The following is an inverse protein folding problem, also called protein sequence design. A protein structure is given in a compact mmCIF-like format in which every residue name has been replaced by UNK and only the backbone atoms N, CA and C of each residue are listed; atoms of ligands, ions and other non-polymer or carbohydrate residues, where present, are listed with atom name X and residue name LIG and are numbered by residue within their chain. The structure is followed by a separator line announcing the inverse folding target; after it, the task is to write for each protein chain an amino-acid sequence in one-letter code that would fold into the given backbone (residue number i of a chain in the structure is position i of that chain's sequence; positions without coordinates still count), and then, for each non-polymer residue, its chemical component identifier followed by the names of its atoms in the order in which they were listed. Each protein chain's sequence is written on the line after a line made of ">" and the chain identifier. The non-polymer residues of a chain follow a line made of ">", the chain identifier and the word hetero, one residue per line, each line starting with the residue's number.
data_IF_912942640001
#
_entry.id   IF_912942640001
#
_cell.length_a   1.000
_cell.length_b   1.000
_cell.length_c   1.000
_cell.angle_alpha   90.00
_cell.angle_beta   90.00
_cell.angle_gamma   90.00
#
_symmetry.space_group_name_H-M   'P 1'
#
loop_
_entity.id
_entity.type
_entity.pdbx_description
1 polymer ?
#
# COMPACT_ATOMS: atom_id res chain seq x y z
N UNK A 1 34.38 -33.98 0.00
CA UNK A 1 35.35 -34.20 -1.01
C UNK A 1 36.25 -35.08 0.29
N UNK A 2 36.88 -35.53 -0.21
CA UNK A 2 38.12 -36.24 0.28
C UNK A 2 39.17 -36.32 0.34
N UNK A 3 39.97 -36.35 1.15
CA UNK A 3 41.67 -36.40 0.67
C UNK A 3 42.68 -37.36 1.53
N UNK A 4 43.30 -37.81 1.31
CA UNK A 4 43.95 -39.01 1.31
C UNK A 4 45.61 -38.54 1.83
N UNK A 5 45.79 -37.99 2.62
CA UNK A 5 47.45 -38.04 3.28
C UNK A 5 48.46 -38.27 2.89
N UNK A 6 48.36 -39.55 2.79
CA UNK A 6 49.61 -40.56 2.33
C UNK A 6 49.88 -40.18 0.69
N UNK A 7 49.04 -39.96 -0.34
CA UNK A 7 49.08 -39.83 -1.59
C UNK A 7 49.47 -38.54 -1.73
N UNK A 8 48.44 -37.56 -1.06
CA UNK A 8 47.90 -36.02 -1.24
C UNK A 8 47.36 -36.07 -2.01
N UNK A 9 46.34 -36.94 -2.58
CA UNK A 9 44.95 -36.84 -3.75
C UNK A 9 44.14 -36.06 -2.79
N UNK A 10 43.14 -35.37 -3.10
CA UNK A 10 42.19 -34.80 -2.93
C UNK A 10 40.60 -35.31 -4.48
N UNK A 11 39.81 -36.28 -3.85
CA UNK A 11 38.72 -36.14 -4.61
C UNK A 11 37.47 -35.90 -3.96
N UNK A 12 36.50 -35.78 -5.05
CA UNK A 12 35.50 -35.48 -5.12
C UNK A 12 34.69 -35.31 -6.32
N UNK A 13 33.25 -34.98 -5.57
CA UNK A 13 32.00 -34.51 -6.85
C UNK A 13 31.89 -33.04 -6.84
N UNK A 14 32.00 -32.12 -7.85
CA UNK A 14 31.58 -30.91 -8.09
C UNK A 14 30.19 -30.78 -8.98
N UNK A 15 29.06 -30.46 -8.26
CA UNK A 15 28.24 -30.06 -10.04
C UNK A 15 27.91 -29.02 -9.97
N UNK A 16 27.92 -28.45 -11.01
CA UNK A 16 27.76 -27.00 -11.77
C UNK A 16 26.83 -26.97 -12.96
N UNK A 17 25.64 -25.48 -13.14
CA UNK A 17 25.27 -25.09 -14.18
C UNK A 17 26.57 -24.21 -14.81
N UNK A 18 25.77 -23.74 -15.61
CA UNK A 18 26.16 -22.89 -16.97
C UNK A 18 26.74 -21.89 -16.40
N UNK A 19 25.58 -21.06 -15.03
CA UNK A 19 25.76 -20.05 -15.01
C UNK A 19 26.82 -20.16 -13.70
N UNK A 20 27.58 -21.32 -12.84
CA UNK A 20 28.30 -21.49 -11.82
C UNK A 20 29.68 -21.05 -12.08
N UNK A 21 30.48 -20.57 -11.60
CA UNK A 21 31.76 -19.94 -12.00
C UNK A 21 32.80 -21.46 -11.60
N UNK A 22 31.94 -22.51 -11.62
CA UNK A 22 33.01 -23.72 -11.54
C UNK A 22 33.83 -23.73 -12.53
N UNK A 23 34.18 -23.65 -14.01
CA UNK A 23 34.85 -23.71 -14.81
C UNK A 23 36.05 -22.63 -14.90
N UNK A 24 35.54 -21.57 -14.26
CA UNK A 24 36.90 -20.38 -14.18
C UNK A 24 37.57 -21.05 -12.55
N UNK A 25 36.92 -21.91 -11.96
CA UNK A 25 37.52 -22.16 -10.52
C UNK A 25 38.82 -23.03 -11.06
N UNK A 26 38.32 -24.46 -12.13
CA UNK A 26 38.83 -25.58 -12.07
C UNK A 26 40.25 -24.90 -13.14
N UNK A 27 40.27 -23.46 -14.11
CA UNK A 27 40.71 -23.01 -15.04
C UNK A 27 42.32 -22.53 -13.82
N UNK A 28 41.52 -21.73 -12.89
CA UNK A 28 42.46 -21.39 -11.85
C UNK A 28 43.10 -22.43 -11.16
N UNK A 29 42.62 -23.29 -10.59
CA UNK A 29 43.39 -24.41 -9.85
C UNK A 29 44.03 -24.92 -11.37
N UNK A 30 44.02 -25.50 -11.95
CA UNK A 30 45.22 -25.62 -13.47
C UNK A 30 46.12 -24.47 -13.54
N UNK A 31 46.18 -23.61 -13.21
CA UNK A 31 47.43 -23.02 -13.31
C UNK A 31 48.28 -22.33 -12.23
N UNK A 32 47.50 -23.52 -10.84
CA UNK A 32 47.70 -23.25 -9.60
C UNK A 32 48.90 -24.35 -9.29
N UNK A 33 49.33 -25.38 -10.36
CA UNK A 33 49.86 -26.82 -9.84
C UNK A 33 50.93 -26.94 -8.59
N UNK A 34 51.58 -25.84 -8.82
CA UNK A 34 52.79 -25.89 -7.01
C UNK A 34 52.11 -25.77 -6.42
N UNK A 35 50.90 -25.46 -5.81
CA UNK A 35 49.92 -25.75 -4.63
C UNK A 35 48.85 -26.66 -4.35
N UNK A 36 48.60 -27.06 -5.25
CA UNK A 36 47.94 -28.38 -5.39
C UNK A 36 47.90 -29.07 -4.29
N UNK A 37 48.91 -29.64 -3.36
CA UNK A 37 48.46 -30.51 -2.73
C UNK A 37 47.75 -30.30 -1.59
N UNK A 38 47.68 -29.53 -1.01
CA UNK A 38 46.38 -29.05 0.05
C UNK A 38 44.95 -29.23 -0.43
N UNK A 39 44.13 -29.84 0.34
CA UNK A 39 42.67 -30.27 0.61
C UNK A 39 41.66 -29.12 0.40
N UNK A 40 42.09 -27.46 0.85
CA UNK A 40 41.68 -26.70 0.97
C UNK A 40 41.65 -25.46 -0.18
N UNK A 41 42.54 -26.06 -1.31
CA UNK A 41 42.94 -25.04 -2.29
C UNK A 41 41.70 -24.80 -3.19
N UNK A 42 40.98 -26.08 -3.83
CA UNK A 42 39.66 -26.25 -5.19
C UNK A 42 38.61 -25.37 -4.49
N UNK A 43 38.21 -25.76 -2.68
CA UNK A 43 37.09 -25.18 -2.14
C UNK A 43 37.07 -23.76 -2.20
N UNK A 44 38.70 -22.92 -1.55
CA UNK A 44 38.82 -22.20 -1.34
C UNK A 44 39.11 -21.26 -2.60
N UNK A 45 39.42 -21.56 -3.59
CA UNK A 45 39.22 -20.95 -5.40
C UNK A 45 37.47 -20.58 -5.43
N UNK A 46 36.66 -22.03 -4.96
CA UNK A 46 35.59 -21.17 -5.59
C UNK A 46 34.77 -20.28 -4.75
N UNK A 47 34.95 -20.65 -3.36
CA UNK A 47 34.61 -19.14 -2.43
C UNK A 47 35.28 -18.32 -3.03
N UNK A 48 36.24 -17.63 -3.22
CA UNK A 48 36.86 -16.85 -3.74
C UNK A 48 36.64 -16.02 -5.24
N UNK A 49 35.74 -17.02 -5.98
CA UNK A 49 35.41 -16.77 -7.35
C UNK A 49 34.09 -16.50 -6.62
N UNK A 50 32.92 -16.92 -6.49
CA UNK A 50 31.65 -16.95 -5.83
C UNK A 50 31.12 -15.01 -5.15
N UNK A 51 32.66 -14.85 -4.41
CA UNK A 51 32.86 -13.90 -3.47
C UNK A 51 33.31 -12.31 -4.61
N UNK A 52 33.53 -13.11 -5.94
CA UNK A 52 34.41 -11.67 -6.35
C UNK A 52 33.50 -10.18 -6.89
N UNK A 53 33.62 -9.58 -6.39
CA UNK A 53 33.54 -8.18 -6.89
C UNK A 53 31.88 -8.02 -6.95
N UNK A 54 31.07 -8.70 -7.34
CA UNK A 54 29.66 -8.85 -7.85
C UNK A 54 28.73 -8.39 -6.47
N UNK A 55 28.69 -8.74 -5.41
CA UNK A 55 28.12 -8.43 -3.91
C UNK A 55 28.44 -7.25 -3.50
N UNK A 56 29.54 -6.90 -3.55
CA UNK A 56 30.27 -5.06 -3.04
C UNK A 56 29.36 -4.31 -3.65
N UNK A 57 29.33 -4.43 -5.11
CA UNK A 57 28.83 -3.23 -6.33
C UNK A 57 27.82 -3.48 -6.01
N UNK A 58 26.88 -4.60 -6.32
CA UNK A 58 25.23 -4.18 -5.91
C UNK A 58 24.79 -3.57 -4.62
N UNK A 59 25.39 -3.86 -3.43
CA UNK A 59 25.59 -3.28 -1.97
C UNK A 59 25.86 -1.89 -1.91
N UNK A 60 27.07 -1.51 -2.82
CA UNK A 60 26.93 -0.38 -3.34
C UNK A 60 25.83 0.26 -3.87
N UNK A 61 25.80 0.11 -4.96
CA UNK A 61 24.38 0.38 -5.88
C UNK A 61 22.89 0.28 -5.28
N UNK A 62 22.80 -0.21 -4.38
CA UNK A 62 21.57 -0.42 -3.81
C UNK A 62 21.43 0.83 -2.88
N UNK A 63 22.48 1.04 -2.15
CA UNK A 63 22.76 2.33 -1.14
C UNK A 63 23.30 3.61 -1.67
N UNK A 64 23.29 3.50 -3.57
CA UNK A 64 22.92 5.11 -4.01
C UNK A 64 21.75 5.21 -4.55
N UNK A 65 21.14 4.16 -5.06
CA UNK A 65 19.64 3.99 -4.97
C UNK A 65 18.75 4.66 -4.11
N UNK A 66 18.95 4.01 -2.55
CA UNK A 66 18.40 4.36 -1.72
C UNK A 66 18.51 6.01 -1.51
N UNK A 67 19.79 6.38 -1.35
CA UNK A 67 19.74 7.62 -1.25
C UNK A 67 18.74 8.43 -2.37
N UNK A 68 18.63 7.77 -3.39
CA UNK A 68 17.67 8.84 -4.34
C UNK A 68 16.40 8.85 -3.55
N UNK A 69 16.05 7.47 -3.32
CA UNK A 69 14.70 7.44 -3.08
C UNK A 69 14.61 8.46 -1.63
N UNK A 70 15.38 8.29 -0.62
CA UNK A 70 15.65 9.18 0.28
C UNK A 70 15.13 10.52 -0.08
N UNK A 71 16.16 11.11 -1.37
CA UNK A 71 15.81 12.90 -1.47
C UNK A 71 14.51 13.07 -1.83
N UNK A 72 13.60 11.66 -2.92
CA UNK A 72 12.79 11.88 -3.56
C UNK A 72 11.22 12.18 -2.35
N UNK A 73 11.33 11.08 -0.90
CA UNK A 73 10.97 11.23 -0.35
C UNK A 73 10.76 12.67 0.89
N UNK A 74 12.06 12.58 0.93
CA UNK A 74 12.34 14.24 1.59
C UNK A 74 12.08 15.54 1.53
N UNK A 75 11.99 15.97 -0.30
CA UNK A 75 12.43 17.06 -0.72
C UNK A 75 10.59 17.35 -1.13
N UNK A 76 10.05 16.27 -0.56
CA UNK A 76 8.35 16.62 -0.91
C UNK A 76 7.82 17.90 -0.72
N UNK A 77 8.53 19.07 -0.40
CA UNK A 77 7.66 20.86 -0.75
C UNK A 77 8.82 21.51 -1.01
N UNK A 78 9.98 21.35 -1.32
CA UNK A 78 11.10 21.68 -2.33
C UNK A 78 11.59 21.50 -3.38
N UNK A 79 10.38 21.76 -4.68
CA UNK A 79 10.68 21.52 -5.68
C UNK A 79 11.83 21.32 -6.35
N UNK A 80 13.16 21.07 -6.23
CA UNK A 80 13.98 20.99 -7.73
C UNK A 80 13.96 19.82 -8.24
N UNK A 81 13.91 20.04 -10.17
CA UNK A 81 13.15 19.28 -11.17
C UNK A 81 14.76 18.19 -11.04
N UNK A 82 14.74 17.73 -10.03
CA UNK A 82 16.29 16.77 -10.77
C UNK A 82 15.98 15.28 -10.68
N UNK A 83 15.01 14.79 -9.97
CA UNK A 83 14.54 13.23 -9.95
C UNK A 83 13.04 12.74 -10.81
N UNK A 84 13.85 11.76 -11.15
CA UNK A 84 12.63 11.00 -12.23
C UNK A 84 11.09 10.54 -11.68
N UNK A 85 11.05 10.65 -9.99
CA UNK A 85 10.32 10.48 -9.29
C UNK A 85 8.72 11.71 -9.49
N UNK A 86 9.19 12.71 -9.83
CA UNK A 86 8.45 13.64 -9.96
C UNK A 86 7.53 13.71 -11.41
N UNK A 87 6.29 13.89 -11.73
CA UNK A 87 5.47 13.92 -13.06
C UNK A 87 4.69 15.32 -12.86
N UNK A 88 4.82 16.03 -13.53
CA UNK A 88 3.89 17.80 -13.61
C UNK A 88 3.61 17.88 -12.25
N UNK A 89 4.77 18.26 -11.39
CA UNK A 89 4.99 18.50 -10.17
C UNK A 89 4.14 17.98 -9.16
N UNK A 90 3.59 16.72 -9.18
CA UNK A 90 2.99 15.92 -8.74
C UNK A 90 4.23 14.46 -8.23
N UNK A 91 4.32 13.75 -6.56
CA UNK A 91 5.28 12.79 -6.37
C UNK A 91 4.42 11.47 -6.92
N UNK A 92 5.36 10.93 -8.01
CA UNK A 92 4.55 9.47 -8.31
C UNK A 92 4.99 8.30 -6.79
N UNK A 93 3.76 8.31 -6.45
CA UNK A 93 4.08 7.09 -5.33
C UNK A 93 3.80 6.24 -5.58
N UNK A 94 3.60 5.68 -7.01
CA UNK A 94 3.84 4.36 -7.42
C UNK A 94 4.78 3.76 -7.76
N UNK A 95 5.44 4.53 -8.44
CA UNK A 95 6.95 4.38 -9.03
C UNK A 95 7.93 4.40 -7.84
N UNK A 96 7.67 5.12 -6.88
CA UNK A 96 8.47 5.40 -5.29
C UNK A 96 8.22 4.27 -4.80
N UNK A 97 7.06 3.79 -4.75
CA UNK A 97 6.99 2.28 -3.84
C UNK A 97 7.89 0.84 -4.63
N UNK A 98 7.13 0.95 -6.12
CA UNK A 98 8.22 0.07 -6.78
C UNK A 98 9.19 -0.04 -6.97
N UNK A 99 10.26 1.19 -6.94
CA UNK A 99 11.65 1.48 -6.75
C UNK A 99 12.08 0.67 -5.21
N UNK A 100 11.45 1.47 -4.48
CA UNK A 100 11.50 0.60 -2.97
C UNK A 100 11.53 -0.52 -2.82
N UNK A 101 10.65 -1.07 -3.03
CA UNK A 101 10.36 -2.71 -3.37
C UNK A 101 11.97 -3.42 -3.91
N UNK A 102 11.88 -3.28 -5.32
CA UNK A 102 13.04 -3.49 -6.25
C UNK A 102 14.39 -2.85 -4.92
N UNK A 103 14.55 -2.07 -4.69
CA UNK A 103 15.83 -2.03 -3.77
C UNK A 103 16.19 -2.93 -2.68
N UNK A 104 15.06 -2.80 -2.02
CA UNK A 104 14.66 -3.97 -0.97
C UNK A 104 15.09 -5.55 -1.39
N UNK A 105 15.04 -5.78 -2.21
CA UNK A 105 15.44 -7.19 -3.04
C UNK A 105 16.84 -7.21 -3.35
N UNK A 106 17.37 -6.41 -3.97
CA UNK A 106 18.77 -6.03 -4.27
C UNK A 106 19.49 -5.98 -3.00
N UNK A 107 19.25 -5.61 -2.26
CA UNK A 107 19.36 -5.67 -0.45
C UNK A 107 20.29 -6.76 0.07
N UNK A 108 19.15 -7.73 -0.19
CA UNK A 108 18.67 -9.19 0.40
C UNK A 108 19.39 -9.85 -0.81
N UNK A 109 20.23 -9.59 -1.85
CA UNK A 109 20.69 -10.47 -2.54
C UNK A 109 21.68 -11.16 -2.09
N UNK A 110 21.96 -12.03 -1.98
CA UNK A 110 23.43 -12.92 -1.30
C UNK A 110 23.89 -12.99 0.22
N UNK A 111 23.28 -13.24 1.06
CA UNK A 111 23.18 -12.38 2.72
C UNK A 111 24.76 -13.06 2.83
N UNK A 112 25.47 -11.57 3.51
CA UNK A 112 26.58 -11.94 3.78
C UNK A 112 26.92 -12.85 4.88
N UNK A 113 25.79 -13.10 6.04
CA UNK A 113 25.35 -14.30 7.16
C UNK A 113 25.86 -15.20 6.24
N UNK A 114 25.18 -15.94 5.47
CA UNK A 114 25.54 -17.14 4.85
C UNK A 114 26.95 -17.53 4.59
N UNK A 115 27.76 -16.60 3.89
CA UNK A 115 29.22 -16.29 3.76
C UNK A 115 29.99 -16.40 5.11
N UNK A 116 29.59 -15.95 6.30
CA UNK A 116 30.11 -16.00 7.47
C UNK A 116 29.97 -17.59 8.02
N UNK A 117 29.34 -18.04 7.81
CA UNK A 117 28.87 -19.22 8.34
C UNK A 117 29.58 -20.36 7.56
N UNK A 118 29.63 -19.94 6.07
CA UNK A 118 30.54 -20.72 5.37
C UNK A 118 32.23 -20.87 5.50
N UNK A 119 32.27 -19.68 5.82
CA UNK A 119 33.85 -19.67 6.30
C UNK A 119 34.12 -20.11 7.39
N UNK A 120 32.98 -19.99 8.20
CA UNK A 120 33.33 -20.99 9.74
C UNK A 120 33.61 -22.02 10.19
N UNK A 121 33.00 -23.18 8.91
CA UNK A 121 33.32 -24.07 8.56
C UNK A 121 34.70 -24.33 7.46
N UNK A 122 34.81 -23.58 7.10
CA UNK A 122 36.33 -23.29 6.18
C UNK A 122 37.16 -23.53 7.51
N UNK A 123 37.15 -22.76 8.50
CA UNK A 123 38.00 -23.01 9.76
C UNK A 123 37.81 -24.23 10.17
N UNK A 124 37.10 -24.73 10.21
CA UNK A 124 36.95 -25.72 11.04
C UNK A 124 37.46 -26.87 10.32
N UNK A 125 37.54 -26.68 9.06
CA UNK A 125 38.28 -27.94 8.17
C UNK A 125 39.44 -27.84 8.26
N UNK A 126 39.98 -26.53 8.47
CA UNK A 126 41.35 -26.49 8.36
C UNK A 126 42.22 -26.61 9.99
N UNK A 127 41.49 -26.37 10.93
CA UNK A 127 41.78 -27.09 12.08
C UNK A 127 41.71 -28.57 12.31
N UNK A 128 40.95 -28.97 11.42
CA UNK A 128 41.13 -31.21 11.08
C UNK A 128 42.02 -30.98 10.15
N UNK A 129 42.76 -30.45 9.27
CA UNK A 129 43.37 -30.59 7.92
C UNK A 129 45.08 -30.36 9.07
N UNK A 130 45.07 -29.40 10.04
CA UNK A 130 46.28 -28.70 10.58
C UNK A 130 46.35 -30.36 11.92
N UNK A 131 45.55 -30.25 12.51
CA UNK A 131 45.86 -31.38 13.38
C UNK A 131 46.32 -33.10 12.99
N UNK A 132 46.00 -33.65 11.57
CA UNK A 132 46.12 -34.43 10.57
C UNK A 132 48.02 -33.95 10.22
N UNK A 133 47.89 -32.73 9.53
CA UNK A 133 49.40 -32.45 9.16
C UNK A 133 50.44 -32.41 10.05
N UNK A 134 49.95 -32.55 11.63
CA UNK A 134 50.93 -32.34 12.83
C UNK A 134 51.49 -34.06 13.03
N UNK A 135 50.45 -34.91 12.22
CA UNK A 135 50.96 -36.34 12.66
C UNK A 135 51.72 -36.64 11.70
N UNK A 136 51.50 -36.32 9.98
CA UNK A 136 52.05 -37.35 9.45
C UNK A 136 53.58 -36.93 8.87
N UNK A 137 53.71 -35.42 9.62
CA UNK A 137 55.02 -35.18 9.65
C UNK A 137 55.03 -33.88 8.54
N UNK A 138 55.89 -32.87 9.15
CA UNK A 138 56.01 -31.67 9.04
C UNK A 138 56.67 -31.33 7.64
N UNK A 139 55.71 -31.11 6.61
CA UNK A 139 56.28 -30.72 5.27
C UNK A 139 56.36 -29.50 5.96
N UNK A 140 57.19 -28.10 5.69
CA UNK A 140 57.07 -26.66 5.65
C UNK A 140 56.52 -25.66 4.51
N UNK A 141 56.69 -26.19 3.40
CA UNK A 141 55.84 -25.84 2.02
C UNK A 141 53.97 -25.73 2.56
N UNK A 142 53.47 -27.11 2.73
CA UNK A 142 52.44 -27.31 3.19
C UNK A 142 51.81 -26.53 4.50
N UNK A 143 52.48 -25.95 5.59
CA UNK A 143 52.23 -25.13 6.43
C UNK A 143 52.57 -23.79 6.39
N UNK A 144 53.35 -23.48 5.52
CA UNK A 144 53.41 -22.02 4.70
C UNK A 144 52.23 -22.13 3.64
N UNK A 145 51.66 -23.06 3.39
CA UNK A 145 50.55 -22.87 2.29
C UNK A 145 49.00 -21.86 3.00
N UNK A 146 49.55 -23.20 4.19
CA UNK A 146 47.98 -23.69 5.30
C UNK A 146 47.69 -22.52 5.83
N UNK A 147 49.36 -21.56 6.39
CA UNK A 147 48.68 -20.12 7.31
C UNK A 147 48.27 -19.27 6.31
N UNK A 148 48.79 -19.26 5.24
CA UNK A 148 48.18 -18.34 3.92
C UNK A 148 46.83 -18.58 3.86
N UNK A 149 46.14 -19.49 3.64
CA UNK A 149 44.85 -19.71 3.60
C UNK A 149 43.96 -19.27 4.91
N UNK A 150 44.58 -19.48 5.95
CA UNK A 150 44.17 -19.29 7.03
C UNK A 150 44.26 -17.61 7.12
N UNK A 151 45.02 -16.78 7.03
CA UNK A 151 45.12 -15.30 6.67
C UNK A 151 44.51 -14.60 5.95
N UNK A 152 43.76 -15.27 4.41
CA UNK A 152 42.94 -14.98 3.85
C UNK A 152 41.96 -15.05 4.39
N UNK A 153 41.41 -16.30 4.62
CA UNK A 153 39.71 -16.75 5.70
C UNK A 153 39.42 -15.50 6.35
N UNK A 154 40.21 -14.90 7.25
CA UNK A 154 40.11 -14.45 8.31
C UNK A 154 40.06 -12.64 7.38
N UNK A 155 41.02 -12.30 6.59
CA UNK A 155 40.71 -11.17 5.81
C UNK A 155 39.12 -11.20 5.38
N UNK A 156 38.53 -12.34 4.60
CA UNK A 156 37.40 -12.38 3.86
C UNK A 156 36.27 -12.03 5.16
N UNK A 157 36.66 -13.17 6.25
CA UNK A 157 35.33 -12.86 7.35
C UNK A 157 35.29 -11.16 7.63
N UNK A 158 36.28 -10.51 7.76
CA UNK A 158 36.27 -9.25 8.60
C UNK A 158 35.77 -8.47 7.62
N UNK A 159 35.98 -8.72 6.51
CA UNK A 159 35.10 -8.24 5.10
C UNK A 159 33.86 -8.43 5.08
N UNK A 160 33.39 -9.54 5.25
CA UNK A 160 31.69 -9.58 5.42
C UNK A 160 31.31 -9.49 6.62
N UNK A 161 31.47 -9.51 7.15
CA UNK A 161 31.29 -9.03 8.79
C UNK A 161 30.94 -7.31 8.71
N UNK A 162 32.05 -6.69 7.98
CA UNK A 162 31.73 -5.05 7.59
C UNK A 162 30.53 -4.92 6.72
N UNK A 163 30.13 -6.02 5.63
CA UNK A 163 29.20 -5.71 4.70
C UNK A 163 27.70 -6.37 5.50
N UNK A 164 27.62 -7.00 6.56
CA UNK A 164 26.75 -7.47 7.26
C UNK A 164 26.48 -5.91 8.17
N UNK A 165 27.39 -5.39 8.57
CA UNK A 165 26.59 -4.24 9.20
C UNK A 165 26.18 -3.14 8.51
N UNK A 166 26.91 -3.22 6.91
CA UNK A 166 26.43 -2.20 5.91
C UNK A 166 24.62 -2.54 5.04
N UNK A 167 24.72 -3.83 5.40
CA UNK A 167 22.85 -4.36 5.05
C UNK A 167 21.79 -4.47 6.05
N UNK A 168 22.36 -4.25 7.36
CA UNK A 168 21.80 -4.26 8.42
C UNK A 168 21.43 -2.56 8.43
N UNK A 169 22.30 -1.84 8.13
CA UNK A 169 21.96 -0.26 8.52
C UNK A 169 21.31 0.07 7.23
N UNK A 170 21.14 -0.24 5.83
CA UNK A 170 20.58 -0.22 4.52
C UNK A 170 19.32 -0.49 5.07
N UNK A 171 18.42 -1.88 5.40
CA UNK A 171 17.95 -2.47 5.39
C UNK A 171 16.93 -1.43 6.30
N UNK A 172 17.13 -1.12 7.73
CA UNK A 172 16.49 -0.15 8.49
C UNK A 172 16.14 1.00 8.00
N UNK A 173 17.27 1.43 6.79
CA UNK A 173 16.93 2.73 6.50
C UNK A 173 15.65 2.58 5.19
N UNK A 174 15.65 1.78 4.75
CA UNK A 174 14.36 1.54 3.96
C UNK A 174 13.25 0.91 4.53
N UNK A 175 12.98 0.52 6.02
CA UNK A 175 12.44 0.25 6.94
C UNK A 175 11.48 1.93 6.85
N UNK A 176 12.65 2.62 7.28
CA UNK A 176 12.11 4.30 7.84
C UNK A 176 11.59 4.65 6.40
N UNK A 177 11.97 4.29 5.27
CA UNK A 177 11.61 5.00 4.15
C UNK A 177 9.92 3.96 3.33
N UNK A 178 9.92 3.27 3.84
CA UNK A 178 8.83 2.18 3.80
C UNK A 178 7.29 2.76 4.77
N UNK A 179 7.57 3.00 5.80
CA UNK A 179 6.48 3.57 6.97
C UNK A 179 6.61 5.09 6.53
N UNK A 180 7.66 6.06 5.98
CA UNK A 180 7.07 7.44 5.94
C UNK A 180 6.47 7.35 4.27
N UNK A 181 6.55 6.78 3.33
CA UNK A 181 5.75 6.57 1.93
C UNK A 181 4.34 5.93 2.57
N UNK A 182 4.27 5.09 3.58
CA UNK A 182 2.73 4.69 4.14
C UNK A 182 2.00 5.67 4.48
N UNK A 183 2.80 6.70 5.76
CA UNK A 183 1.94 7.67 5.80
C UNK A 183 1.78 8.69 5.02
N UNK A 184 2.66 8.69 3.92
CA UNK A 184 2.34 10.36 3.05
C UNK A 184 0.89 9.59 1.85
N UNK A 185 1.27 7.84 2.07
CA UNK A 185 -0.04 7.85 1.31
C UNK A 185 -1.61 7.58 2.29
N UNK A 186 -1.32 7.68 3.67
CA UNK A 186 -2.48 7.65 4.42
C UNK A 186 -2.64 9.17 4.37
N UNK A 187 -2.18 9.93 4.53
CA UNK A 187 -2.64 11.11 4.57
C UNK A 187 -3.23 11.62 3.17
N UNK A 188 -2.45 11.55 1.89
CA UNK A 188 -3.07 12.24 0.99
C UNK A 188 -4.69 11.10 0.67
N UNK A 189 -4.78 9.81 0.85
CA UNK A 189 -6.17 9.19 1.68
C UNK A 189 -7.32 10.01 2.17
N UNK A 190 -6.90 10.45 3.25
CA UNK A 190 -7.46 10.98 4.26
C UNK A 190 -7.68 12.34 3.59
N UNK A 191 -6.97 13.03 2.73
CA UNK A 191 -7.25 14.51 2.39
C UNK A 191 -8.34 14.31 0.94
N UNK A 192 -8.27 13.43 0.15
CA UNK A 192 -8.81 12.98 -0.90
C UNK A 192 -10.73 12.63 -0.10
N UNK A 193 -10.51 11.78 1.12
CA UNK A 193 -11.87 11.49 2.10
C UNK A 193 -12.47 12.77 2.13
N UNK A 194 -11.91 13.77 3.01
CA UNK A 194 -12.25 14.64 3.05
C UNK A 194 -13.14 15.81 2.25
N UNK A 195 -12.17 16.22 0.76
CA UNK A 195 -12.77 16.31 0.26
C UNK A 195 -13.84 16.00 -0.88
N UNK A 196 -13.87 14.60 -0.76
CA UNK A 196 -15.30 13.77 -1.02
C UNK A 196 -16.57 14.22 -0.50
N UNK A 197 -16.48 13.99 0.76
CA UNK A 197 -17.10 14.69 2.19
C UNK A 197 -17.01 16.25 1.78
N UNK A 198 -16.36 16.80 1.75
CA UNK A 198 -16.81 18.12 1.08
C UNK A 198 -17.92 18.69 -0.05
N UNK A 199 -17.36 17.62 -1.48
CA UNK A 199 -18.54 17.46 -2.62
C UNK A 199 -19.70 17.20 -2.29
N UNK A 200 -19.73 15.77 -1.30
CA UNK A 200 -21.14 15.20 -0.80
C UNK A 200 -21.84 15.66 -0.37
N UNK A 201 -21.41 16.69 0.69
CA UNK A 201 -22.25 17.58 1.47
C UNK A 201 -22.60 19.04 0.85
N UNK A 202 -21.73 19.49 -0.44
CA UNK A 202 -22.48 20.46 -1.35
C UNK A 202 -23.61 19.68 -2.35
N UNK A 203 -23.16 18.43 -2.63
CA UNK A 203 -24.58 18.09 -4.09
C UNK A 203 -25.31 17.66 -3.01
N UNK A 204 -25.51 17.23 -1.50
CA UNK A 204 -27.06 16.79 -0.46
C UNK A 204 -27.26 18.72 -0.35
N UNK A 205 -26.65 19.90 -0.32
CA UNK A 205 -27.30 21.11 -0.45
C UNK A 205 -28.03 21.14 -1.70
N UNK A 206 -27.38 20.63 -2.59
CA UNK A 206 -28.34 21.42 -4.09
C UNK A 206 -29.31 20.50 -4.35
N UNK A 207 -28.94 18.69 -4.08
CA UNK A 207 -30.03 18.09 -3.94
C UNK A 207 -31.26 18.58 -3.14
N UNK A 208 -31.33 19.33 -2.06
CA UNK A 208 -32.06 19.52 -1.53
C UNK A 208 -32.93 21.02 -1.56
N UNK A 209 -32.44 21.23 -2.32
CA UNK A 209 -32.83 22.45 -3.19
C UNK A 209 -33.75 22.24 -4.03
N UNK A 210 -33.24 21.31 -4.98
CA UNK A 210 -34.11 20.74 -6.34
C UNK A 210 -35.45 19.86 -5.63
N UNK A 211 -35.57 19.10 -4.63
CA UNK A 211 -36.42 18.66 -3.86
C UNK A 211 -37.64 20.04 -4.24
N UNK A 212 -36.88 21.09 -3.72
CA UNK A 212 -38.38 22.06 -3.07
C UNK A 212 -38.90 21.98 -4.76
N UNK A 213 -38.37 22.31 -5.67
CA UNK A 213 -39.32 22.10 -6.96
C UNK A 213 -40.27 20.81 -7.61
N UNK A 214 -39.56 19.63 -6.69
CA UNK A 214 -40.07 18.60 -7.34
C UNK A 214 -41.20 18.61 -6.75
N UNK A 215 -41.47 18.67 -5.07
CA UNK A 215 -42.71 19.04 -3.97
C UNK A 215 -43.26 19.72 -4.66
N UNK A 216 -43.08 20.82 -5.53
CA UNK A 216 -44.35 21.96 -5.91
C UNK A 216 -45.21 21.04 -7.36
N UNK A 217 -44.22 20.47 -8.38
CA UNK A 217 -45.12 19.57 -9.01
C UNK A 217 -46.01 18.41 -8.79
N UNK A 218 -45.58 17.93 -7.25
CA UNK A 218 -46.11 16.95 -6.73
C UNK A 218 -47.61 17.32 -5.79
N UNK A 219 -47.16 18.63 -5.96
CA UNK A 219 -48.26 19.43 -5.09
C UNK A 219 -49.16 19.92 -6.23
N UNK A 220 -48.96 20.32 -7.40
CA UNK A 220 -49.86 20.64 -8.33
C UNK A 220 -50.65 19.68 -8.61
N UNK A 221 -50.05 18.30 -9.14
CA UNK A 221 -50.51 16.71 -9.35
C UNK A 221 -51.55 16.63 -8.04
N UNK A 222 -51.28 16.99 -6.95
CA UNK A 222 -52.34 16.51 -6.07
C UNK A 222 -53.59 17.49 -6.33
N UNK A 223 -53.65 18.79 -6.63
CA UNK A 223 -54.93 19.43 -6.78
C UNK A 223 -55.27 19.23 -7.93
N UNK A 224 -55.22 18.88 -9.36
CA UNK A 224 -55.10 18.37 -10.69
C UNK A 224 -56.07 17.64 -10.71
N UNK A 225 -55.57 16.47 -9.90
CA UNK A 225 -56.19 14.94 -10.02
C UNK A 225 -57.55 14.60 -9.94
N UNK A 226 -58.02 15.46 -8.56
CA UNK A 226 -59.66 15.43 -7.87
C UNK A 226 -60.39 16.08 -9.15
N UNK A 227 -60.05 17.15 -9.69
CA UNK A 227 -60.61 18.08 -10.30
C UNK A 227 -61.04 17.13 -11.67
N UNK A 228 -59.92 16.30 -12.39
CA UNK A 228 -59.79 15.75 -13.67
C UNK A 228 -60.85 14.90 -13.73
N UNK A 229 -60.36 13.42 -12.38
CA UNK A 229 -61.46 13.08 -12.26
C UNK A 229 -62.84 12.87 -12.34
N UNK A 230 -63.29 14.23 -11.35
CA UNK A 230 -64.83 14.40 -11.44
C UNK A 230 -65.07 14.80 -13.27
N UNK A 231 -64.10 16.09 -13.23
CA UNK A 231 -64.42 16.09 -14.80
C UNK A 231 -64.96 14.90 -15.68
N UNK A 232 -64.13 13.98 -15.58
CA UNK A 232 -64.55 12.39 -16.33
C UNK A 232 -65.61 11.81 -16.27
N UNK A 233 -65.95 11.98 -14.86
CA UNK A 233 -67.39 11.02 -14.43
C UNK A 233 -68.25 11.97 -14.71
N UNK A 234 -68.43 13.19 -14.40
CA UNK A 234 -69.07 14.48 -15.08
C UNK A 234 -69.26 14.66 -17.21
N UNK A 235 -68.46 13.52 -17.49
CA UNK A 235 -68.30 13.84 -18.88
C UNK A 235 -68.98 12.46 -19.51
N UNK A 236 -68.95 11.30 -18.46
CA UNK A 236 -69.93 10.14 -19.09
C UNK A 236 -71.59 10.29 -18.99
N UNK A 237 -72.02 9.34 -19.87
CA UNK A 237 -73.26 9.52 -20.30
C UNK A 237 -74.54 10.25 -19.33
N UNK A 238 -73.83 10.05 -17.43
CA UNK A 238 -74.64 9.53 -16.55
C UNK A 238 -75.61 11.17 -16.35
N UNK A 239 -75.58 12.49 -17.39
CA UNK A 239 -76.63 13.00 -16.81
C UNK A 239 -77.52 13.24 -17.99
N UNK A 240 -78.19 12.48 -18.94
CA UNK A 240 -79.50 12.87 -20.25
C UNK A 240 -79.07 14.54 -20.23
N UNK A 241 -78.88 15.14 -21.61
CA UNK A 241 -78.70 16.35 -22.11
C UNK A 241 -80.05 16.13 -22.96
N UNK A 242 -80.82 14.46 -23.54
CA UNK A 242 -81.59 14.68 -24.47
C UNK A 242 -83.33 15.10 -24.11
N UNK A 243 -83.63 16.23 -23.55
CA UNK A 243 -85.12 16.29 -23.51
C UNK A 243 -85.21 17.43 -24.01
N UNK A 244 -84.96 18.24 -25.00
CA UNK A 244 -85.97 19.26 -26.09
C UNK A 244 -86.24 20.91 -25.28
N UNK A 245 -85.25 21.31 -25.12
CA UNK A 245 -85.93 22.82 -25.61
C UNK A 245 -84.47 23.74 -25.81
N UNK A 246 -84.56 24.77 -26.88
CA UNK A 246 -83.31 24.77 -27.40
C UNK A 246 -83.15 26.61 -26.70
N UNK A 247 -83.22 26.16 -25.21
CA UNK A 247 -83.06 27.79 -24.28
C UNK A 247 -81.91 26.99 -23.16
N UNK A 248 -81.10 27.72 -22.93
CA UNK A 248 -79.58 27.42 -22.01
C UNK A 248 -79.08 25.79 -21.51
N UNK A 249 -78.20 25.94 -22.52
CA UNK A 249 -77.51 24.01 -22.09
C UNK A 249 -77.04 23.91 -21.22
N UNK A 250 -77.60 24.07 -19.90
CA UNK A 250 -76.80 23.66 -18.97
C UNK A 250 -77.87 23.49 -17.69
N UNK A 251 -77.94 22.33 -17.65
CA UNK A 251 -78.82 21.56 -17.09
C UNK A 251 -78.84 21.94 -15.04
N UNK A 252 -80.41 21.84 -14.89
CA UNK A 252 -80.48 22.71 -13.38
C UNK A 252 -79.37 22.18 -12.24
N UNK A 253 -79.26 20.84 -12.64
CA UNK A 253 -78.67 19.82 -11.83
C UNK A 253 -76.76 20.56 -11.52
N UNK A 254 -76.28 21.46 -12.53
CA UNK A 254 -75.11 21.88 -12.47
C UNK A 254 -74.47 22.10 -11.24
N UNK A 255 -75.02 22.68 -10.30
CA UNK A 255 -74.73 23.39 -9.03
C UNK A 255 -74.53 21.80 -8.48
N UNK A 256 -74.78 20.59 -8.68
CA UNK A 256 -74.35 18.92 -8.36
C UNK A 256 -72.45 19.08 -7.94
N UNK A 257 -72.20 19.57 -9.31
CA UNK A 257 -71.00 19.45 -9.61
C UNK A 257 -70.39 20.27 -8.74
N UNK A 258 -70.49 21.52 -8.50
CA UNK A 258 -69.45 22.68 -7.51
C UNK A 258 -69.71 22.21 -5.80
N UNK A 259 -70.83 21.40 -5.44
CA UNK A 259 -71.65 20.41 -4.40
C UNK A 259 -70.89 19.20 -4.38
N UNK A 260 -70.32 18.56 -5.27
CA UNK A 260 -69.36 17.18 -5.06
C UNK A 260 -67.57 17.19 -5.42
N UNK A 261 -67.76 18.47 -6.01
CA UNK A 261 -66.22 18.97 -6.48
C UNK A 261 -65.50 19.64 -5.63
N UNK A 262 -65.99 20.68 -4.59
CA UNK A 262 -65.54 21.47 -3.73
C UNK A 262 -64.70 20.47 -2.39
N UNK A 263 -65.98 20.16 -1.79
CA UNK A 263 -65.52 19.12 -0.41
C UNK A 263 -64.54 18.26 -0.76
N UNK A 264 -64.49 16.94 -2.01
CA UNK A 264 -63.31 16.48 -2.66
C UNK A 264 -62.21 17.00 -2.52
N UNK A 265 -62.22 17.94 -3.26
CA UNK A 265 -60.82 18.83 -3.46
C UNK A 265 -60.71 19.38 -1.63
N UNK A 266 -61.14 19.80 -0.79
CA UNK A 266 -60.67 20.19 0.53
C UNK A 266 -60.48 18.92 0.92
N UNK A 267 -61.20 17.61 0.97
CA UNK A 267 -60.61 16.82 1.70
C UNK A 267 -59.37 15.91 1.31
N UNK A 268 -59.28 16.05 0.07
CA UNK A 268 -57.70 15.79 -0.27
C UNK A 268 -56.53 16.01 0.37
N UNK A 269 -56.94 17.51 -0.32
CA UNK A 269 -56.20 18.73 0.37
C UNK A 269 -55.74 18.96 1.73
N UNK A 270 -56.57 18.65 2.35
CA UNK A 270 -56.69 18.60 4.03
C UNK A 270 -55.85 17.38 4.98
N UNK A 271 -56.30 16.18 3.72
CA UNK A 271 -55.76 14.85 4.47
C UNK A 271 -54.33 14.55 4.01
N UNK A 272 -54.05 15.31 2.71
CA UNK A 272 -52.61 15.89 2.40
C UNK A 272 -51.67 16.78 3.19
N UNK A 273 -52.15 17.85 3.29
CA UNK A 273 -51.92 19.07 4.11
C UNK A 273 -51.42 18.31 5.92
N UNK A 274 -52.76 17.84 6.28
CA UNK A 274 -52.56 16.94 7.48
C UNK A 274 -51.17 15.92 7.29
N UNK A 275 -51.18 14.53 6.52
CA UNK A 275 -50.18 14.20 6.47
C UNK A 275 -48.74 14.36 6.58
N UNK A 276 -48.64 15.45 5.83
CA UNK A 276 -47.42 16.22 5.36
C UNK A 276 -47.37 16.66 6.76
N UNK A 277 -47.60 17.53 7.45
CA UNK A 277 -47.56 18.51 8.10
C UNK A 277 -47.30 17.20 9.65
N UNK A 278 -47.85 16.19 9.70
CA UNK A 278 -47.59 14.83 10.60
C UNK A 278 -45.63 14.50 10.26
N UNK A 279 -46.05 14.11 9.04
CA UNK A 279 -44.38 13.92 8.42
C UNK A 279 -43.32 14.84 8.48
N UNK A 280 -43.39 15.76 8.53
CA UNK A 280 -42.50 16.94 9.11
C UNK A 280 -42.10 17.58 10.17
N UNK A 281 -42.72 17.11 10.79
CA UNK A 281 -42.56 17.06 12.58
C UNK A 281 -41.71 16.23 13.02
N UNK A 282 -42.28 14.63 12.31
CA UNK A 282 -41.25 13.66 12.33
C UNK A 282 -39.95 13.56 11.82
N UNK A 283 -39.88 14.23 10.06
CA UNK A 283 -38.82 14.15 9.95
C UNK A 283 -37.50 15.53 10.50
N UNK A 284 -38.24 16.44 11.18
CA UNK A 284 -37.25 17.44 12.13
C UNK A 284 -36.69 16.91 13.21
N UNK A 285 -37.42 15.60 14.21
CA UNK A 285 -37.14 15.40 15.26
C UNK A 285 -35.80 14.40 14.78
N UNK A 286 -36.12 13.84 13.59
CA UNK A 286 -35.31 12.83 13.31
C UNK A 286 -33.64 13.20 12.81
N UNK A 287 -33.78 14.56 11.81
CA UNK A 287 -33.05 15.64 11.26
C UNK A 287 -32.21 15.96 12.98
N UNK A 288 -32.85 16.84 13.87
CA UNK A 288 -32.36 16.98 15.15
C UNK A 288 -31.69 16.28 16.10
N UNK A 289 -32.15 14.83 16.11
CA UNK A 289 -31.14 13.93 16.67
C UNK A 289 -29.99 13.21 16.14
N UNK A 290 -30.43 12.84 14.83
CA UNK A 290 -29.01 13.12 14.27
C UNK A 290 -27.86 14.20 13.89
N UNK A 291 -28.19 15.33 14.01
CA UNK A 291 -27.22 16.35 14.00
C UNK A 291 -26.94 16.28 15.33
N UNK A 292 -27.17 15.81 16.57
CA UNK A 292 -26.80 16.18 17.64
C UNK A 292 -25.69 14.92 18.08
N UNK A 293 -26.50 13.85 17.29
CA UNK A 293 -25.17 12.50 17.20
C UNK A 293 -24.44 12.65 15.90
N UNK A 294 -24.08 13.30 15.01
CA UNK A 294 -23.03 13.93 14.49
C UNK A 294 -21.69 15.15 15.04
N UNK A 295 -22.58 15.68 15.69
CA UNK A 295 -21.69 17.02 16.58
C UNK A 295 -21.20 15.84 17.41
N UNK A 296 -21.52 14.97 19.04
CA UNK A 296 -21.04 14.29 19.59
C UNK A 296 -19.90 13.35 19.12
N UNK A 297 -20.68 12.36 17.95
CA UNK A 297 -19.53 12.17 17.22
C UNK A 297 -18.12 12.62 16.56
N UNK A 298 -18.37 13.88 16.10
CA UNK A 298 -17.43 14.78 16.07
C UNK A 298 -15.99 15.29 17.22
N UNK A 299 -16.66 15.33 18.05
CA UNK A 299 -16.25 15.94 19.29
C UNK A 299 -15.75 14.60 20.13
N UNK A 300 -15.77 13.24 19.86
CA UNK A 300 -15.50 12.48 20.09
C UNK A 300 -13.88 12.04 19.23
N UNK A 301 -14.49 12.36 17.72
CA UNK A 301 -13.07 12.07 17.17
C UNK A 301 -11.84 13.22 17.18
N UNK A 302 -12.74 14.42 17.48
CA UNK A 302 -11.84 15.44 17.58
C UNK A 302 -10.58 15.52 19.28
N UNK A 303 -11.41 14.38 20.23
CA UNK A 303 -10.93 14.13 21.03
C UNK A 303 -9.83 12.81 21.12
N UNK A 304 -10.37 12.20 20.46
CA UNK A 304 -9.58 10.93 19.84
C UNK A 304 -8.34 11.25 19.61
N UNK A 305 -8.74 12.25 18.25
CA UNK A 305 -7.49 12.47 17.38
C UNK A 305 -6.05 13.66 18.70
N UNK A 306 -6.77 14.37 19.38
CA UNK A 306 -6.37 15.09 20.30
C UNK A 306 -5.09 13.98 21.10
N UNK A 307 -6.04 12.74 21.46
CA UNK A 307 -5.19 11.91 22.86
C UNK A 307 -4.28 11.55 21.85
N UNK A 308 -4.71 10.91 20.31
CA UNK A 308 -3.24 10.02 19.77
C UNK A 308 -2.28 11.40 19.42
N UNK A 309 -2.55 12.48 18.94
CA UNK A 309 -1.27 13.33 18.55
C UNK A 309 -0.69 13.67 20.43
N UNK A 310 -0.74 14.05 21.49
CA UNK A 310 0.15 13.83 22.81
C UNK A 310 0.27 12.69 23.09
N UNK A 311 -0.32 11.79 23.08
CA UNK A 311 0.34 10.57 23.61
C UNK A 311 1.64 10.10 22.61
N UNK A 312 2.18 10.62 20.95
CA UNK A 312 3.23 10.50 20.51
C UNK A 312 4.18 11.31 21.16
N UNK A 313 3.90 12.69 21.64
CA UNK A 313 4.58 13.83 21.94
C UNK A 313 5.33 13.64 23.39
N UNK A 314 3.97 12.42 24.27
CA UNK A 314 4.71 11.94 25.90
C UNK A 314 5.65 11.18 25.36
N UNK A 315 6.14 10.35 24.62
CA UNK A 315 7.32 9.04 24.23
C UNK A 315 8.66 9.59 24.05
N UNK A 316 8.67 10.98 23.97
CA UNK A 316 10.06 11.51 23.49
C UNK A 316 10.45 12.07 24.70
N UNK A 317 9.91 12.76 25.81
CA UNK A 317 10.33 12.61 27.10
C UNK A 317 10.54 12.04 28.19
N UNK A 318 11.17 10.74 28.08
CA UNK A 318 11.55 9.85 28.74
C UNK A 318 12.97 9.12 28.70
N UNK A 319 13.91 9.95 28.26
CA UNK A 319 15.15 9.83 28.35
C UNK A 319 16.44 10.72 29.04
#
# INVERSE_FOLDING_TARGET
>A
MSYNFDTGMTTGFCKGSASSHIVNSIKLLKSSVSDIGHPMLLPLIMLSNDMASGIEIKQRDARGWLRHIEHALSMGSSLEFTDGYVRDGLLDLDALNRDLVECYSQTLWKNPTTYLTIIAHFKEAMEAVQSEIFTNGNNPTMNTFHTRILSKLKFHEKRLLGLVDYTNTTQKRLEIQKDALSMIIAQKDSRLNFEVAGNSRSLAHATKRDTGSMMALALLGTVFLPGTYIASIFSTTFFDFQNSTWTAVMSPKFWLYWATAIPTTILILGAGLFWERQRKLKYEREELDLARASEEMEKSILAAMTRRTLSKVATWNVR
#
